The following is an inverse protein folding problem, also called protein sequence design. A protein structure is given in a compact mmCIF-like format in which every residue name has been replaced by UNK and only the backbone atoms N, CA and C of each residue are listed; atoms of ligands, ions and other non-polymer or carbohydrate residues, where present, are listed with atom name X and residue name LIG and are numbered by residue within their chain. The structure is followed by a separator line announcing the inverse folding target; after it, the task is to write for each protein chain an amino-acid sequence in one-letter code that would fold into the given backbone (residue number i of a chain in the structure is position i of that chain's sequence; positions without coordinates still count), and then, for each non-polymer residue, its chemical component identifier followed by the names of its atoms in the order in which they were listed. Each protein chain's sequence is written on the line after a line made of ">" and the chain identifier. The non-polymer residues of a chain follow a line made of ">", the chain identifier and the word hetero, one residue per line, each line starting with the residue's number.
data_IF_276622703197
#
_entry.id   IF_276622703197
#
_cell.length_a   1.000
_cell.length_b   1.000
_cell.length_c   1.000
_cell.angle_alpha   90.00
_cell.angle_beta   90.00
_cell.angle_gamma   90.00
#
_symmetry.space_group_name_H-M   'P 1'
#
loop_
_entity.id
_entity.type
_entity.pdbx_description
1 polymer ?
#
# COMPACT_ATOMS: atom_id res chain seq x y z
N UNK A 1 -22.58 33.72 -5.04
CA UNK A 1 -21.79 33.15 -6.02
C UNK A 1 -21.67 34.20 -6.70
N UNK A 2 -21.28 35.44 -6.57
CA UNK A 2 -21.41 36.17 -7.72
C UNK A 2 -21.04 35.74 -8.75
N UNK A 3 -21.51 35.55 -10.24
CA UNK A 3 -20.71 34.82 -11.25
C UNK A 3 -19.65 36.19 -11.55
N UNK A 4 -18.14 35.49 -12.13
CA UNK A 4 -16.63 35.67 -12.38
C UNK A 4 -16.81 36.63 -13.24
N UNK A 5 -18.06 37.13 -14.32
CA UNK A 5 -18.40 38.28 -14.86
C UNK A 5 -18.50 39.83 -14.42
N UNK A 6 -19.05 39.32 -12.71
CA UNK A 6 -19.43 41.29 -12.19
C UNK A 6 -18.01 41.44 -11.33
N UNK A 7 -16.91 40.60 -11.36
CA UNK A 7 -15.82 41.00 -10.58
C UNK A 7 -14.29 41.36 -11.22
N UNK A 8 -14.28 40.95 -12.81
CA UNK A 8 -13.35 41.02 -13.57
C UNK A 8 -13.99 41.97 -14.81
N UNK A 9 -13.62 42.97 -15.10
CA UNK A 9 -13.68 43.96 -15.87
C UNK A 9 -13.35 43.23 -17.01
N UNK A 10 -14.43 43.14 -18.22
CA UNK A 10 -14.04 43.34 -19.41
C UNK A 10 -12.39 43.49 -19.89
N UNK A 11 -11.64 42.63 -20.12
CA UNK A 11 -10.90 42.96 -20.88
C UNK A 11 -10.44 42.58 -22.04
N UNK A 12 -10.43 43.34 -23.18
CA UNK A 12 -9.51 43.25 -24.43
C UNK A 12 -8.19 42.53 -24.06
N UNK A 13 -8.29 41.45 -24.26
CA UNK A 13 -6.59 40.77 -24.34
C UNK A 13 -5.48 41.71 -25.51
N UNK A 14 -6.27 42.49 -26.26
CA UNK A 14 -5.19 42.98 -27.27
C UNK A 14 -4.76 44.32 -26.77
N UNK A 15 -5.45 44.95 -25.54
CA UNK A 15 -4.91 45.84 -24.78
C UNK A 15 -4.12 46.01 -23.98
N UNK A 16 -3.57 44.38 -23.17
CA UNK A 16 -2.53 44.05 -21.72
C UNK A 16 -1.48 44.37 -22.67
N UNK A 17 -0.70 45.18 -22.29
CA UNK A 17 0.72 45.48 -22.44
C UNK A 17 1.07 43.66 -22.05
N UNK A 18 1.64 42.50 -22.58
CA UNK A 18 1.67 41.05 -21.69
C UNK A 18 3.48 41.61 -20.99
N UNK A 19 3.10 41.33 -19.95
CA UNK A 19 4.44 40.87 -19.59
C UNK A 19 4.32 39.53 -19.20
N UNK A 20 5.44 39.09 -18.40
CA UNK A 20 5.54 37.54 -18.26
C UNK A 20 5.05 37.61 -16.94
N UNK A 21 3.90 36.40 -16.90
CA UNK A 21 3.09 36.18 -15.90
C UNK A 21 3.60 34.66 -14.98
N UNK A 22 4.46 34.97 -14.33
CA UNK A 22 5.05 33.89 -13.00
C UNK A 22 4.16 33.26 -11.59
N UNK A 23 3.64 32.21 -12.27
CA UNK A 23 2.47 31.22 -11.62
C UNK A 23 3.44 30.94 -10.35
N UNK A 24 2.97 30.53 -9.00
CA UNK A 24 4.33 30.04 -7.92
C UNK A 24 3.22 29.09 -7.21
N UNK A 25 3.63 28.24 -6.28
CA UNK A 25 2.68 27.41 -5.57
C UNK A 25 2.13 26.16 -5.47
N UNK A 26 1.23 25.57 -4.69
CA UNK A 26 1.19 24.11 -5.01
C UNK A 26 1.21 23.15 -6.14
N UNK A 27 2.29 22.29 -5.85
CA UNK A 27 2.38 20.68 -6.44
C UNK A 27 1.07 20.03 -6.84
N UNK A 28 0.22 20.55 -6.12
CA UNK A 28 -1.31 19.78 -6.31
C UNK A 28 -2.09 20.57 -7.54
N UNK A 29 -1.66 22.41 -7.91
CA UNK A 29 -2.32 22.86 -8.68
C UNK A 29 -0.76 23.13 -9.73
N UNK A 30 0.05 22.48 -9.88
CA UNK A 30 0.63 22.53 -10.94
C UNK A 30 0.45 21.74 -12.07
N UNK A 31 -0.15 20.68 -12.24
CA UNK A 31 -0.96 20.04 -13.59
C UNK A 31 -1.46 20.86 -14.10
N UNK A 32 -2.89 21.80 -13.21
CA UNK A 32 -3.43 22.88 -14.34
C UNK A 32 -2.92 23.88 -14.37
N UNK A 33 -1.85 24.63 -13.72
CA UNK A 33 -1.10 25.27 -14.38
C UNK A 33 -0.17 25.78 -15.33
N UNK A 34 0.53 24.07 -15.31
CA UNK A 34 0.93 23.45 -16.52
C UNK A 34 0.35 24.00 -17.90
N UNK A 35 -0.95 23.11 -17.48
CA UNK A 35 -1.90 22.80 -18.78
C UNK A 35 -2.49 24.31 -19.68
N UNK A 36 -2.63 25.48 -18.54
CA UNK A 36 -2.91 26.98 -18.49
C UNK A 36 -2.03 27.06 -19.61
N UNK A 37 -0.74 27.16 -18.96
CA UNK A 37 0.77 27.59 -19.52
C UNK A 37 0.59 26.94 -21.15
N UNK A 38 0.83 25.76 -21.45
CA UNK A 38 0.58 25.06 -22.58
C UNK A 38 -0.58 25.55 -23.45
N UNK A 39 -1.67 25.87 -23.32
CA UNK A 39 -2.58 26.17 -23.70
C UNK A 39 -2.51 27.91 -24.22
N UNK A 40 -2.02 28.71 -23.30
CA UNK A 40 -1.25 29.95 -23.47
C UNK A 40 -0.63 30.19 -25.14
N UNK A 41 0.41 29.22 -25.04
CA UNK A 41 1.42 29.07 -25.84
C UNK A 41 0.81 28.88 -27.36
N UNK A 42 0.13 27.11 -27.24
CA UNK A 42 -0.88 27.28 -28.49
C UNK A 42 -1.54 28.59 -28.89
N UNK A 43 -2.08 29.69 -28.37
CA UNK A 43 -2.54 30.38 -28.67
C UNK A 43 -2.15 31.68 -29.12
N UNK A 44 -0.66 31.65 -29.35
CA UNK A 44 0.49 32.55 -29.96
C UNK A 44 1.05 33.54 -28.80
N UNK A 45 0.71 32.87 -27.37
CA UNK A 45 1.22 33.49 -26.59
C UNK A 45 2.86 32.65 -25.76
N UNK A 46 3.85 32.71 -26.48
CA UNK A 46 5.08 31.94 -26.29
C UNK A 46 5.50 32.30 -25.78
N UNK A 47 6.11 31.43 -24.32
CA UNK A 47 6.86 31.75 -22.96
C UNK A 47 6.29 32.91 -22.05
N UNK A 48 4.95 33.49 -22.21
CA UNK A 48 4.15 34.56 -21.12
C UNK A 48 3.86 34.19 -20.10
N UNK A 49 3.82 32.10 -19.86
CA UNK A 49 3.78 31.71 -18.33
C UNK A 49 4.83 31.11 -17.89
N UNK A 50 5.33 31.26 -17.20
CA UNK A 50 5.62 30.63 -15.80
C UNK A 50 5.61 29.59 -14.88
N UNK A 51 5.62 28.68 -14.68
CA UNK A 51 5.13 28.04 -13.24
C UNK A 51 6.45 27.31 -12.56
N UNK A 52 6.03 28.00 -11.40
CA UNK A 52 7.75 27.18 -10.50
C UNK A 52 6.82 26.24 -9.12
N UNK A 53 6.62 25.51 -9.14
CA UNK A 53 5.90 24.13 -8.57
C UNK A 53 6.38 24.19 -6.99
N UNK A 54 5.59 24.10 -6.11
CA UNK A 54 6.24 24.31 -4.35
C UNK A 54 4.98 23.77 -3.77
N UNK A 55 4.98 24.21 -2.23
CA UNK A 55 4.32 24.31 -1.47
C UNK A 55 2.96 25.32 -1.34
N UNK A 56 1.94 25.56 -0.99
CA UNK A 56 0.72 26.61 -1.11
C UNK A 56 1.37 28.03 -0.56
N UNK A 57 1.85 27.71 1.22
CA UNK A 57 2.77 28.37 1.80
C UNK A 57 3.88 29.17 1.14
N UNK A 58 4.93 28.16 0.81
CA UNK A 58 5.91 29.16 -0.06
C UNK A 58 5.58 29.57 -0.83
N UNK A 59 4.49 29.63 -2.32
CA UNK A 59 4.05 29.84 -3.07
C UNK A 59 3.61 31.59 -2.70
N UNK A 60 2.64 31.52 -1.70
CA UNK A 60 2.42 32.68 -0.75
C UNK A 60 3.26 33.42 -0.29
N UNK A 61 4.32 33.06 0.23
CA UNK A 61 5.44 33.67 0.65
C UNK A 61 6.42 34.24 -0.73
N UNK A 62 6.38 33.85 -1.99
CA UNK A 62 7.13 33.99 -2.88
C UNK A 62 6.29 35.07 -3.49
N UNK A 63 4.68 35.31 -3.51
CA UNK A 63 3.91 36.20 -4.59
C UNK A 63 3.74 36.99 -3.36
N UNK A 64 3.96 37.21 -1.88
CA UNK A 64 3.85 38.12 -0.88
C UNK A 64 5.41 39.09 -1.31
N UNK A 65 6.44 38.71 -1.68
CA UNK A 65 7.29 38.97 -1.50
C UNK A 65 7.45 40.15 -2.74
N UNK A 66 8.39 41.43 -2.73
CA UNK A 66 8.53 42.81 -3.29
C UNK A 66 9.30 41.57 -4.90
N UNK A 67 8.48 42.25 -6.27
CA UNK A 67 8.97 41.54 -7.15
C UNK A 67 8.82 39.68 -7.70
N UNK A 68 7.84 39.11 -6.34
CA UNK A 68 7.20 38.29 -6.34
C UNK A 68 6.14 37.76 -7.38
N UNK A 69 6.13 36.57 -7.55
CA UNK A 69 5.52 36.07 -8.95
C UNK A 69 3.42 36.67 -8.81
N UNK A 70 3.09 36.39 -9.96
CA UNK A 70 1.64 37.49 -10.22
C UNK A 70 0.57 36.36 -9.87
N UNK A 71 0.65 34.89 -9.73
CA UNK A 71 -0.54 34.05 -9.19
C UNK A 71 -0.13 33.29 -8.57
N UNK A 72 -0.93 32.82 -6.80
CA UNK A 72 -0.63 31.57 -6.72
C UNK A 72 -1.76 30.59 -6.64
N UNK A 73 -0.86 29.52 -7.25
CA UNK A 73 -2.00 28.27 -7.49
C UNK A 73 -1.74 28.01 -6.26
N UNK A 74 -2.98 27.64 -5.60
CA UNK A 74 -3.08 27.21 -4.16
C UNK A 74 -4.05 25.97 -4.13
N UNK A 75 -3.82 25.44 -3.15
CA UNK A 75 -4.39 24.26 -3.10
C UNK A 75 -5.51 24.26 -1.74
N UNK A 76 -5.37 25.53 -1.24
CA UNK A 76 -6.10 26.07 -0.08
C UNK A 76 -6.21 27.86 0.27
N UNK A 77 -7.21 28.23 0.30
CA UNK A 77 -6.99 29.64 0.59
C UNK A 77 -6.22 30.50 1.96
N UNK A 78 -5.80 31.50 1.25
CA UNK A 78 -4.85 32.00 2.32
C UNK A 78 -4.95 32.35 3.79
N UNK A 79 -4.51 31.54 4.78
CA UNK A 79 -4.67 31.77 6.19
C UNK A 79 -4.54 33.58 6.76
N UNK A 80 -4.70 33.30 7.92
CA UNK A 80 -4.45 35.25 8.22
C UNK A 80 -3.26 35.91 8.81
N UNK A 81 -2.26 34.87 8.08
CA UNK A 81 -0.89 35.40 8.38
C UNK A 81 -0.41 35.56 7.36
N UNK A 82 -0.76 34.89 6.07
CA UNK A 82 -0.34 34.84 4.56
C UNK A 82 -1.30 36.14 3.93
N UNK A 83 -2.06 36.47 4.36
CA UNK A 83 -3.14 38.02 4.22
C UNK A 83 -2.62 38.94 4.63
N UNK A 84 -1.72 38.84 5.78
CA UNK A 84 -1.62 40.19 6.33
C UNK A 84 -0.07 40.28 5.66
N UNK A 85 0.72 39.36 5.47
CA UNK A 85 2.12 39.49 4.82
C UNK A 85 1.81 40.08 3.54
N UNK A 86 0.96 39.88 2.70
CA UNK A 86 0.58 40.26 1.66
C UNK A 86 0.35 41.87 1.63
N UNK A 87 -0.75 41.96 2.12
CA UNK A 87 -1.70 42.89 3.17
C UNK A 87 0.06 44.38 2.84
N UNK A 88 0.72 44.01 4.01
CA UNK A 88 1.91 44.69 4.08
C UNK A 88 3.01 45.03 3.18
N UNK A 89 2.95 44.05 2.18
CA UNK A 89 3.78 44.19 0.64
C UNK A 89 2.92 44.77 -0.23
N UNK A 90 1.80 45.46 -0.13
CA UNK A 90 0.68 46.40 -0.58
C UNK A 90 0.07 45.40 -1.81
N UNK A 91 0.06 44.10 -1.65
CA UNK A 91 -0.44 43.04 -2.51
C UNK A 91 -1.99 42.83 -2.11
N UNK A 92 -2.87 43.32 -3.26
CA UNK A 92 -4.30 41.97 -2.71
C UNK A 92 -4.58 40.72 -3.19
N UNK A 93 -5.01 40.14 -2.25
CA UNK A 93 -5.35 38.78 -2.70
C UNK A 93 -6.42 38.66 -3.44
N UNK A 94 -7.14 38.47 -4.74
CA UNK A 94 -8.35 37.85 -5.35
C UNK A 94 -8.20 36.54 -5.59
N UNK A 95 -9.08 35.87 -4.55
CA UNK A 95 -8.83 34.52 -4.92
C UNK A 95 -10.20 34.50 -6.23
N UNK A 96 -9.54 33.16 -6.77
CA UNK A 96 -10.32 32.35 -8.21
C UNK A 96 -10.50 30.70 -8.16
N UNK A 97 -11.60 30.75 -6.89
CA UNK A 97 -11.83 28.94 -7.36
C UNK A 97 -12.03 28.23 -8.89
N UNK A 98 -11.07 27.65 -9.10
CA UNK A 98 -10.90 27.16 -10.54
C UNK A 98 -11.00 25.63 -10.91
N UNK A 99 -10.90 25.05 -9.53
CA UNK A 99 -11.20 23.41 -9.51
C UNK A 99 -11.46 23.68 -8.01
N UNK A 100 -12.22 21.93 -8.03
CA UNK A 100 -12.83 21.25 -6.48
C UNK A 100 -12.43 20.35 -6.89
N UNK A 101 -11.35 19.42 -6.01
CA UNK A 101 -10.68 17.96 -5.73
C UNK A 101 -11.05 17.80 -4.19
N UNK A 102 -10.82 16.21 -4.54
CA UNK A 102 -11.19 15.35 -3.48
C UNK A 102 -10.62 14.83 -2.88
N UNK A 103 -9.65 15.04 -1.77
CA UNK A 103 -8.57 13.80 -1.25
C UNK A 103 -9.76 12.63 0.18
N UNK A 104 -9.15 11.22 -0.60
CA UNK A 104 -9.84 10.39 -0.05
C UNK A 104 -9.41 9.58 1.21
N UNK A 105 -9.82 9.31 2.09
CA UNK A 105 -9.40 8.39 2.74
C UNK A 105 -10.24 7.23 2.57
N UNK A 106 -9.70 6.08 2.16
CA UNK A 106 -9.91 4.72 2.06
C UNK A 106 -9.68 3.76 3.47
N UNK A 107 -10.79 2.86 3.64
CA UNK A 107 -10.66 1.66 4.69
C UNK A 107 -10.95 0.66 4.27
N UNK A 108 -10.30 -0.33 4.10
CA UNK A 108 -10.58 -1.97 3.78
C UNK A 108 -12.40 -2.36 4.03
N UNK A 109 -12.98 -2.79 3.43
CA UNK A 109 -14.00 -3.61 2.91
C UNK A 109 -14.45 -3.85 4.47
N UNK A 110 -13.96 -4.81 5.39
CA UNK A 110 -13.55 -5.53 6.22
C UNK A 110 -13.54 -4.68 7.43
N UNK A 111 -13.17 -3.33 7.62
CA UNK A 111 -13.27 -2.29 8.44
C UNK A 111 -14.91 -1.98 8.85
N UNK A 112 -15.78 -2.48 9.93
CA UNK A 112 -16.91 -2.21 10.04
C UNK A 112 -17.48 -1.86 11.35
N UNK A 113 -16.24 -1.51 11.84
CA UNK A 113 -16.31 -0.35 13.28
C UNK A 113 -15.85 0.50 12.95
N UNK A 114 -14.94 1.48 12.05
CA UNK A 114 -14.79 2.86 11.84
C UNK A 114 -15.86 3.61 10.91
N UNK A 115 -16.70 4.52 11.50
CA UNK A 115 -17.32 4.91 10.36
C UNK A 115 -17.40 6.70 10.32
N UNK A 116 -16.56 6.69 11.08
CA UNK A 116 -15.66 8.31 10.61
C UNK A 116 -15.03 8.50 11.63
N UNK A 117 -13.92 9.60 10.88
CA UNK A 117 -12.53 9.99 12.47
C UNK A 117 -12.29 11.65 11.77
N UNK A 118 -11.98 12.43 12.92
CA UNK A 118 -11.63 13.13 12.88
C UNK A 118 -10.36 13.67 12.38
N UNK A 119 -9.81 14.86 11.90
CA UNK A 119 -8.45 15.26 11.15
C UNK A 119 -7.72 14.84 12.32
N UNK A 120 -7.80 15.13 14.11
CA UNK A 120 -6.67 14.73 14.75
C UNK A 120 -6.69 13.09 14.91
N UNK A 121 -7.77 12.44 15.17
CA UNK A 121 -7.63 11.06 15.00
C UNK A 121 -6.99 10.34 13.48
N UNK A 122 -7.26 11.41 12.26
CA UNK A 122 -6.46 10.63 11.36
C UNK A 122 -5.12 11.37 11.42
N UNK A 123 -4.26 12.17 11.87
CA UNK A 123 -3.10 12.42 12.19
C UNK A 123 -2.71 11.27 13.33
N UNK A 124 -3.71 10.93 14.35
CA UNK A 124 -2.99 9.65 15.51
C UNK A 124 -2.83 8.12 14.75
N UNK A 125 -3.92 7.89 13.34
CA UNK A 125 -3.71 6.54 12.85
C UNK A 125 -2.76 6.68 11.64
N UNK A 126 -1.89 8.02 11.41
CA UNK A 126 -1.05 8.42 10.78
C UNK A 126 0.58 8.28 10.89
N UNK A 127 0.93 8.94 12.37
CA UNK A 127 1.72 9.10 13.06
C UNK A 127 2.16 8.06 14.08
N UNK A 128 1.26 7.99 14.82
CA UNK A 128 1.43 7.42 15.99
C UNK A 128 0.39 6.04 16.98
N UNK A 129 -0.41 5.66 16.32
CA UNK A 129 -1.40 4.56 17.02
C UNK A 129 -0.66 3.30 16.26
N UNK A 130 -0.59 2.35 17.30
CA UNK A 130 -0.19 0.94 16.19
C UNK A 130 -1.39 0.19 16.12
N UNK A 131 -2.59 0.17 17.15
CA UNK A 131 -3.62 -0.29 17.02
C UNK A 131 -4.75 0.33 17.40
N UNK A 132 -5.77 -0.04 16.64
CA UNK A 132 -6.93 0.80 17.00
C UNK A 132 -7.90 1.19 18.10
N UNK A 133 -7.56 -0.05 18.85
CA UNK A 133 -7.66 0.60 20.34
C UNK A 133 -7.15 1.30 20.98
N UNK A 134 -5.60 1.65 20.71
CA UNK A 134 -5.58 2.93 20.59
C UNK A 134 -5.84 4.30 20.60
N UNK A 135 -6.75 4.75 19.58
CA UNK A 135 -7.31 5.88 19.50
C UNK A 135 -8.78 5.71 19.93
N UNK A 136 -9.24 4.78 19.89
CA UNK A 136 -10.44 4.27 20.78
C UNK A 136 -10.80 2.54 21.64
N UNK A 137 -10.83 3.01 23.03
CA UNK A 137 -10.88 1.25 23.57
C UNK A 137 -11.84 0.69 23.08
N UNK A 138 -12.96 0.90 22.61
CA UNK A 138 -13.91 0.67 22.08
C UNK A 138 -13.63 -0.11 20.71
N UNK A 139 -12.84 0.05 20.23
CA UNK A 139 -12.79 -0.37 18.51
C UNK A 139 -11.36 -1.81 18.56
N UNK A 140 -11.27 -3.16 17.94
CA UNK A 140 -10.69 -3.71 18.25
C UNK A 140 -9.41 -3.21 18.45
N UNK A 141 -8.77 -4.60 19.08
CA UNK A 141 -7.35 -4.28 19.38
C UNK A 141 -6.30 -4.62 18.43
N UNK A 142 -6.91 -4.45 16.96
CA UNK A 142 -6.42 -5.18 15.72
C UNK A 142 -5.10 -4.19 15.04
N UNK A 143 -3.88 -4.39 14.63
CA UNK A 143 -2.72 -3.05 14.04
C UNK A 143 -2.79 -2.70 12.98
N UNK A 144 -3.00 -1.51 12.66
CA UNK A 144 -2.93 -0.48 11.67
C UNK A 144 -1.86 -0.73 10.73
N UNK A 145 -2.27 -0.84 9.81
CA UNK A 145 -1.69 -0.85 8.60
C UNK A 145 -1.47 0.28 8.02
N UNK A 146 -0.66 1.29 7.19
CA UNK A 146 -0.95 2.20 6.65
C UNK A 146 -0.24 2.35 5.26
N UNK A 147 -0.69 2.20 4.05
CA UNK A 147 -0.14 2.93 3.09
C UNK A 147 -0.25 4.18 2.62
N UNK A 148 0.94 4.90 2.67
CA UNK A 148 0.70 6.41 2.49
C UNK A 148 1.44 6.33 1.17
N UNK A 149 0.91 7.83 0.19
CA UNK A 149 1.26 8.18 -1.19
C UNK A 149 2.81 7.97 -0.98
N UNK A 150 3.40 7.88 -2.53
CA UNK A 150 4.77 8.33 -2.12
C UNK A 150 5.62 9.99 -2.02
N UNK A 151 5.85 9.94 -1.42
CA UNK A 151 6.08 11.46 -1.17
C UNK A 151 6.91 12.39 -2.09
N UNK A 152 7.37 11.70 -3.65
CA UNK A 152 6.93 13.02 -4.73
C UNK A 152 5.99 13.34 -5.22
N UNK A 153 4.83 12.28 -4.57
CA UNK A 153 3.38 12.74 -4.98
C UNK A 153 2.82 14.46 -4.79
N UNK A 154 2.10 14.86 -5.54
CA UNK A 154 1.51 15.93 -5.19
C UNK A 154 0.35 15.68 -4.18
N UNK A 155 -0.48 14.54 -4.28
CA UNK A 155 -1.37 13.94 -3.43
C UNK A 155 -0.45 13.63 -2.08
N UNK A 156 0.46 12.93 -2.00
CA UNK A 156 1.72 13.59 -0.57
C UNK A 156 1.42 14.53 0.03
N UNK A 157 2.38 15.57 -0.89
CA UNK A 157 2.19 17.34 -0.02
C UNK A 157 0.76 17.85 0.03
N UNK A 158 -0.44 17.65 -0.80
CA UNK A 158 -1.44 17.57 0.15
C UNK A 158 -2.27 17.20 0.68
N UNK A 159 -1.97 16.29 1.21
CA UNK A 159 -2.16 15.61 2.94
C UNK A 159 -1.43 16.01 3.60
N UNK A 160 -0.26 16.05 3.43
CA UNK A 160 0.82 16.36 4.43
C UNK A 160 0.80 18.17 4.84
N UNK A 161 -0.09 18.70 4.05
CA UNK A 161 -0.52 20.50 3.68
C UNK A 161 -1.98 20.79 4.53
N UNK A 162 -2.72 19.60 4.08
CA UNK A 162 -4.35 19.91 5.09
C UNK A 162 -4.81 19.20 6.18
N UNK A 163 -3.72 18.03 6.22
CA UNK A 163 -3.93 16.70 7.27
C UNK A 163 -3.07 16.72 8.44
N UNK A 164 -1.75 17.15 8.11
CA UNK A 164 -0.05 17.12 9.27
C UNK A 164 -0.24 18.24 9.93
N UNK A 165 0.07 17.82 11.17
CA UNK A 165 0.95 19.39 11.40
C UNK A 165 2.16 19.71 11.92
N UNK A 166 3.05 20.62 11.54
CA UNK A 166 4.60 20.03 11.77
C UNK A 166 5.37 19.91 12.66
N UNK A 167 4.42 19.71 13.81
CA UNK A 167 4.89 18.97 14.85
C UNK A 167 5.03 17.32 14.56
N UNK A 168 3.97 17.14 13.63
CA UNK A 168 3.31 15.23 13.17
C UNK A 168 4.90 15.18 12.39
N UNK A 169 5.02 15.85 11.64
CA UNK A 169 6.20 15.33 10.30
C UNK A 169 7.37 15.94 10.73
N UNK A 170 7.76 16.49 12.23
CA UNK A 170 9.17 16.00 12.38
C UNK A 170 9.32 14.69 13.28
N UNK A 171 8.05 13.94 13.77
CA UNK A 171 7.93 12.93 14.41
C UNK A 171 8.19 11.65 12.93
N UNK A 172 7.27 12.04 11.97
CA UNK A 172 7.53 10.82 10.90
C UNK A 172 8.67 11.13 10.07
N UNK A 173 9.52 11.84 10.07
CA UNK A 173 10.98 11.98 10.15
C UNK A 173 12.03 11.32 10.89
N UNK A 174 11.84 11.34 11.85
CA UNK A 174 12.70 10.59 13.20
C UNK A 174 12.12 9.60 12.89
N UNK A 175 11.30 8.60 12.45
CA UNK A 175 10.84 7.13 12.00
C UNK A 175 11.89 6.56 10.98
N UNK A 176 12.20 7.47 10.47
CA UNK A 176 13.04 7.29 9.04
C UNK A 176 14.11 7.05 9.36
N UNK A 177 15.01 7.32 10.90
CA UNK A 177 16.37 6.38 11.56
C UNK A 177 16.26 5.47 11.80
N UNK A 178 15.10 4.64 11.87
CA UNK A 178 15.07 3.06 12.31
C UNK A 178 15.14 2.49 10.50
N UNK A 179 16.06 1.51 10.52
CA UNK A 179 16.39 0.69 9.58
C UNK A 179 15.18 0.25 8.74
N UNK A 180 15.37 1.00 7.38
CA UNK A 180 14.27 0.99 6.35
C UNK A 180 13.80 -0.67 5.81
N UNK A 181 14.34 -1.37 6.41
CA UNK A 181 13.35 -2.94 6.13
C UNK A 181 12.58 -3.11 7.04
N UNK A 182 11.89 -2.27 8.03
CA UNK A 182 11.13 -3.06 9.08
C UNK A 182 9.74 -1.98 8.66
N UNK A 183 9.44 -1.41 7.46
CA UNK A 183 8.11 -0.96 6.89
C UNK A 183 7.72 -1.23 5.87
N UNK A 184 7.16 -1.40 5.33
CA UNK A 184 6.09 -2.01 3.81
C UNK A 184 6.29 -0.81 3.40
N UNK A 185 7.18 -0.23 2.19
CA UNK A 185 6.83 0.64 1.16
C UNK A 185 5.70 -0.01 0.01
N UNK A 186 4.61 0.37 0.56
CA UNK A 186 3.94 0.37 -0.12
C UNK A 186 3.65 1.26 -1.67
N UNK A 187 4.67 1.20 -2.61
CA UNK A 187 4.18 1.99 -3.60
C UNK A 187 3.02 1.99 -4.59
N UNK A 188 1.79 2.70 -3.85
CA UNK A 188 0.37 2.90 -4.71
C UNK A 188 0.90 3.09 -6.14
N UNK A 189 0.82 2.15 -7.28
CA UNK A 189 0.60 2.78 -8.33
C UNK A 189 -0.71 2.56 -8.57
N UNK A 190 -1.24 3.69 -9.47
CA UNK A 190 -2.49 4.22 -9.70
C UNK A 190 -2.94 3.07 -10.72
N UNK A 191 -2.93 1.86 -9.89
CA UNK A 191 -3.77 0.62 -11.31
C UNK A 191 -5.19 0.42 -10.96
N UNK A 192 -5.99 1.02 -12.11
CA UNK A 192 -7.73 0.77 -11.81
C UNK A 192 -7.97 -0.75 -12.03
N UNK A 193 -6.97 -1.51 -11.69
CA UNK A 193 -7.57 -3.25 -11.88
C UNK A 193 -8.19 -3.87 -10.94
N UNK A 194 -8.10 -3.16 -9.46
CA UNK A 194 -8.95 -4.25 -8.64
C UNK A 194 -10.73 -3.23 -8.58
N UNK A 195 -11.15 -4.50 -9.61
CA UNK A 195 -12.47 -4.55 -9.34
C UNK A 195 -13.48 -4.36 -8.16
N UNK A 196 -12.76 -5.17 -7.34
CA UNK A 196 -13.77 -4.80 -6.22
C UNK A 196 -14.21 -3.74 -5.61
N UNK A 197 -13.99 -2.35 -5.85
CA UNK A 197 -14.66 -1.77 -5.20
C UNK A 197 -15.54 -0.52 -5.66
N UNK A 198 -16.75 -0.39 -5.15
CA UNK A 198 -17.57 0.61 -6.10
C UNK A 198 -17.43 1.85 -5.68
N UNK A 199 -17.21 2.81 -6.14
CA UNK A 199 -17.00 4.40 -6.50
C UNK A 199 -18.42 4.79 -6.97
N UNK A 200 -18.97 5.78 -5.45
CA UNK A 200 -20.24 6.34 -5.69
C UNK A 200 -19.88 7.44 -6.53
N UNK A 201 -20.05 7.38 -8.11
CA UNK A 201 -20.12 8.29 -8.91
C UNK A 201 -19.46 9.90 -8.89
N UNK A 202 -18.78 10.11 -9.66
CA UNK A 202 -17.92 11.44 -10.35
C UNK A 202 -16.52 11.97 -10.04
N UNK A 203 -16.52 11.61 -11.31
CA UNK A 203 -14.81 12.37 -11.68
C UNK A 203 -13.89 12.51 -10.29
N UNK A 204 -12.85 11.59 -10.05
CA UNK A 204 -12.20 11.23 -8.30
C UNK A 204 -11.19 11.28 -9.12
N UNK A 205 -10.07 12.33 -8.97
CA UNK A 205 -8.52 12.16 -8.87
C UNK A 205 -7.68 12.09 -8.02
N UNK A 206 -8.45 10.84 -7.25
CA UNK A 206 -8.28 10.96 -5.94
C UNK A 206 -7.21 10.03 -4.84
N UNK A 207 -6.75 10.20 -3.96
CA UNK A 207 -5.84 9.26 -3.16
C UNK A 207 -6.54 8.09 -2.47
N UNK A 208 -6.12 6.69 -2.66
CA UNK A 208 -6.62 5.80 -2.23
C UNK A 208 -5.71 5.62 -0.71
N UNK A 209 -5.56 5.43 0.09
CA UNK A 209 -4.56 5.26 1.67
C UNK A 209 -5.42 3.90 1.32
N UNK A 210 -4.46 2.69 1.09
CA UNK A 210 -4.31 1.45 1.21
C UNK A 210 -4.28 0.85 2.41
N UNK A 211 -5.27 0.43 3.12
CA UNK A 211 -4.98 -0.39 4.08
C UNK A 211 -5.31 -1.40 3.54
N UNK A 212 -3.92 -2.09 3.25
CA UNK A 212 -3.96 -3.77 2.80
C UNK A 212 -4.03 -4.47 3.73
N UNK A 213 -5.45 -5.19 3.06
CA UNK A 213 -5.67 -6.56 3.63
C UNK A 213 -5.68 -7.71 2.73
N UNK A 214 -5.21 -7.42 1.86
CA UNK A 214 -4.17 -8.57 1.60
C UNK A 214 -4.58 -9.98 2.19
N UNK A 215 -5.31 -10.84 2.10
CA UNK A 215 -5.09 -11.84 3.15
C UNK A 215 -3.87 -12.32 3.49
N UNK A 216 -4.32 -12.55 4.84
CA UNK A 216 -2.47 -12.95 5.96
C UNK A 216 -3.03 -14.38 5.87
N UNK A 217 -2.09 -15.15 5.24
CA UNK A 217 -1.61 -16.46 4.94
C UNK A 217 -0.23 -16.42 5.83
N UNK A 218 -0.93 -17.45 7.40
CA UNK A 218 0.54 -17.87 8.05
C UNK A 218 1.01 -19.20 7.52
N UNK A 219 1.97 -19.64 7.24
CA UNK A 219 2.95 -21.14 6.80
C UNK A 219 3.89 -20.80 7.78
N UNK A 220 3.52 -22.65 8.43
CA UNK A 220 4.36 -22.91 9.63
C UNK A 220 5.48 -24.12 9.14
N UNK A 221 6.92 -24.16 9.49
CA UNK A 221 7.73 -24.68 8.64
C UNK A 221 8.76 -24.78 9.99
N UNK A 222 9.49 -26.08 9.81
CA UNK A 222 9.97 -26.56 10.59
C UNK A 222 12.08 -25.94 10.49
N UNK A 223 12.48 -24.78 11.50
CA UNK A 223 13.93 -24.58 11.37
C UNK A 223 15.28 -25.66 11.55
N UNK A 224 16.19 -25.51 10.68
CA UNK A 224 17.13 -26.60 10.40
C UNK A 224 17.97 -27.07 11.85
N UNK A 225 17.17 -27.93 12.55
CA UNK A 225 17.03 -28.46 13.91
C UNK A 225 16.52 -29.62 14.09
N UNK A 226 16.48 -31.05 14.26
CA UNK A 226 16.57 -32.24 14.68
C UNK A 226 17.97 -32.35 15.07
N UNK A 227 17.89 -32.96 16.49
CA UNK A 227 18.74 -33.88 17.08
C UNK A 227 19.24 -34.92 15.89
N UNK A 228 20.74 -34.99 16.29
CA UNK A 228 21.69 -35.89 14.94
C UNK A 228 20.72 -36.90 14.67
N UNK A 229 20.17 -37.34 13.09
CA UNK A 229 19.59 -38.33 12.67
C UNK A 229 18.13 -37.79 12.17
N UNK A 230 17.49 -36.96 12.33
CA UNK A 230 16.19 -36.39 12.22
C UNK A 230 15.77 -35.02 11.01
N UNK A 231 16.91 -34.73 10.31
CA UNK A 231 17.04 -33.27 9.44
C UNK A 231 15.96 -33.68 8.72
N UNK A 232 14.83 -32.42 8.77
CA UNK A 232 13.76 -32.05 8.09
C UNK A 232 14.55 -31.33 6.93
N UNK A 233 15.60 -30.79 6.87
CA UNK A 233 16.31 -30.51 6.04
C UNK A 233 16.39 -28.88 5.81
N UNK A 234 17.42 -28.22 5.18
CA UNK A 234 17.27 -27.10 4.59
C UNK A 234 16.55 -26.61 3.20
N UNK A 235 16.02 -27.58 2.84
CA UNK A 235 14.40 -27.58 1.52
C UNK A 235 13.44 -27.31 2.22
N UNK A 236 13.06 -27.51 3.68
CA UNK A 236 11.27 -27.42 3.76
C UNK A 236 11.54 -25.71 4.25
N UNK A 237 12.28 -24.99 4.88
CA UNK A 237 12.67 -23.70 5.22
C UNK A 237 12.89 -22.85 3.54
N UNK A 238 13.53 -23.49 2.84
CA UNK A 238 14.25 -23.33 1.15
C UNK A 238 12.42 -22.77 0.63
N UNK A 239 11.67 -24.29 0.49
CA UNK A 239 10.42 -24.17 -0.29
C UNK A 239 9.10 -23.52 0.43
N UNK A 240 9.28 -23.16 1.45
CA UNK A 240 8.50 -22.49 2.51
C UNK A 240 8.89 -20.89 2.30
N UNK A 241 10.07 -20.34 1.86
CA UNK A 241 10.20 -19.02 1.66
C UNK A 241 10.05 -18.89 0.12
N UNK A 242 10.49 -19.19 -0.58
CA UNK A 242 10.34 -19.78 -2.26
C UNK A 242 9.21 -18.97 -2.51
N UNK A 243 8.08 -20.42 -2.08
CA UNK A 243 6.89 -20.64 -1.99
C UNK A 243 6.06 -19.08 -0.85
N UNK A 244 6.53 -18.29 -0.26
CA UNK A 244 5.89 -17.37 0.13
C UNK A 244 6.28 -16.30 -0.61
N UNK A 245 7.62 -16.19 -1.24
CA UNK A 245 7.23 -15.22 -2.49
C UNK A 245 6.63 -14.96 -3.14
N UNK A 246 6.28 -15.96 -4.08
CA UNK A 246 5.08 -16.19 -5.01
C UNK A 246 3.50 -15.94 -4.56
N UNK A 247 3.30 -16.06 -3.08
CA UNK A 247 2.27 -16.23 -3.05
C UNK A 247 1.97 -14.27 -2.22
N UNK A 248 3.22 -13.78 -1.81
CA UNK A 248 3.45 -11.89 -1.81
C UNK A 248 3.52 -11.64 -3.01
N UNK A 249 3.87 -12.06 -4.20
CA UNK A 249 4.46 -11.11 -5.34
C UNK A 249 3.01 -11.56 -6.70
N UNK A 250 2.99 -12.64 -6.46
CA UNK A 250 2.02 -13.45 -7.40
C UNK A 250 0.20 -13.25 -7.39
N UNK A 251 -0.02 -13.36 -5.80
CA UNK A 251 -1.16 -13.93 -5.21
C UNK A 251 -1.86 -12.74 -4.26
N UNK A 252 -0.46 -11.57 -4.11
CA UNK A 252 -1.15 -10.25 -2.96
C UNK A 252 -1.80 -10.88 -2.08
N UNK A 253 -0.88 -11.79 -1.40
CA UNK A 253 -0.67 -12.16 0.26
C UNK A 253 0.14 -11.47 1.23
N UNK A 254 -0.61 -11.33 2.47
CA UNK A 254 0.21 -10.98 3.36
C UNK A 254 1.05 -12.34 3.93
N UNK A 255 2.18 -12.43 3.69
CA UNK A 255 3.06 -13.96 4.46
C UNK A 255 3.46 -13.69 5.60
N UNK A 256 3.22 -14.51 6.55
CA UNK A 256 3.45 -14.63 7.70
C UNK A 256 3.89 -15.98 8.00
N UNK A 257 5.28 -15.95 7.66
CA UNK A 257 6.24 -17.26 7.78
C UNK A 257 6.89 -17.21 9.76
N UNK A 258 6.40 -18.70 9.95
CA UNK A 258 6.45 -19.01 11.72
C UNK A 258 7.43 -20.29 10.96
N UNK A 259 8.83 -20.19 12.08
CA UNK A 259 9.62 -21.37 12.45
C UNK A 259 8.98 -21.44 13.69
N UNK A 260 9.19 -23.41 13.44
CA UNK A 260 8.96 -24.07 14.95
C UNK A 260 10.56 -24.79 15.27
N UNK A 261 10.25 -25.38 16.26
CA UNK A 261 11.50 -25.86 16.53
C UNK A 261 12.32 -27.60 15.95
N UNK A 262 10.58 -28.42 16.25
CA UNK A 262 10.09 -29.37 15.85
C UNK A 262 8.75 -29.80 15.03
N UNK A 263 8.74 -30.95 14.71
CA UNK A 263 7.94 -31.80 13.77
C UNK A 263 6.30 -31.20 15.21
N UNK A 264 6.58 -31.64 16.24
CA UNK A 264 5.41 -31.82 16.85
C UNK A 264 4.50 -30.13 17.37
N UNK A 265 5.44 -29.53 17.54
CA UNK A 265 4.83 -27.82 17.48
C UNK A 265 3.97 -28.04 16.34
N UNK A 266 4.85 -27.53 15.41
CA UNK A 266 4.01 -27.38 13.65
C UNK A 266 3.01 -27.36 13.72
N UNK A 267 2.78 -29.44 13.62
CA UNK A 267 1.67 -30.22 13.77
C UNK A 267 0.84 -29.70 14.69
N UNK A 268 0.95 -29.60 16.16
CA UNK A 268 0.22 -29.35 17.11
C UNK A 268 -0.68 -27.75 16.25
N UNK A 269 0.54 -26.96 15.93
CA UNK A 269 0.16 -25.23 15.59
C UNK A 269 -0.84 -25.49 14.55
N UNK A 270 -0.58 -26.43 13.71
CA UNK A 270 -1.64 -26.71 12.17
C UNK A 270 -3.00 -26.67 12.74
N UNK A 271 -2.75 -27.51 13.78
CA UNK A 271 -3.81 -28.46 14.53
C UNK A 271 -4.72 -27.19 15.48
N UNK A 272 -4.04 -26.39 15.76
CA UNK A 272 -5.10 -25.40 16.16
C UNK A 272 -6.16 -24.72 16.25
N UNK A 273 -7.75 -24.59 16.91
CA UNK A 273 -8.70 -24.64 16.78
C UNK A 273 -8.94 -23.18 16.52
N UNK A 274 -8.37 -22.33 17.46
CA UNK A 274 -8.39 -20.78 17.07
C UNK A 274 -7.59 -20.28 16.13
N UNK A 275 -8.28 -19.09 15.51
CA UNK A 275 -7.48 -18.53 14.60
C UNK A 275 -5.89 -17.90 15.08
N UNK A 276 -5.81 -17.21 16.07
CA UNK A 276 -4.85 -16.53 16.52
C UNK A 276 -3.73 -17.80 16.70
N UNK A 277 -4.29 -18.80 17.08
CA UNK A 277 -3.19 -20.20 17.84
C UNK A 277 -2.38 -20.75 16.54
N UNK A 278 -2.59 -20.82 15.36
CA UNK A 278 -3.03 -21.63 14.46
C UNK A 278 -1.95 -21.13 13.34
N UNK A 279 -1.48 -21.91 12.50
CA UNK A 279 -0.66 -21.46 10.75
C UNK A 279 -1.82 -22.16 9.87
N UNK A 280 -2.12 -21.30 9.21
CA UNK A 280 -2.79 -21.70 7.97
C UNK A 280 -2.13 -23.30 7.12
N UNK A 281 -1.39 -23.18 6.50
CA UNK A 281 -0.38 -24.06 5.78
C UNK A 281 0.60 -24.75 6.46
N UNK A 282 1.01 -25.53 5.50
CA UNK A 282 2.60 -26.07 5.72
C UNK A 282 3.04 -26.86 4.38
N UNK A 283 4.03 -26.25 4.36
CA UNK A 283 4.88 -27.25 2.91
C UNK A 283 5.67 -28.50 3.66
N UNK A 284 5.68 -28.57 4.54
CA UNK A 284 6.82 -29.56 5.90
C UNK A 284 6.36 -31.07 5.98
N UNK A 285 5.25 -31.22 5.28
CA UNK A 285 4.59 -32.64 5.43
C UNK A 285 5.95 -33.44 4.59
N UNK A 286 6.45 -34.75 5.18
CA UNK A 286 7.05 -35.40 4.91
C UNK A 286 6.38 -37.04 4.65
N UNK A 287 6.62 -37.56 3.85
CA UNK A 287 5.60 -39.01 3.61
C UNK A 287 6.80 -39.76 3.37
N UNK A 288 7.09 -40.80 4.16
CA UNK A 288 6.32 -41.13 4.98
C UNK A 288 6.44 -41.04 6.76
N UNK A 289 7.45 -40.18 6.96
CA UNK A 289 8.04 -39.95 8.27
C UNK A 289 6.62 -39.28 9.12
N UNK A 290 5.80 -38.49 8.33
CA UNK A 290 5.19 -37.08 9.17
C UNK A 290 3.75 -38.08 9.41
N UNK A 291 3.36 -39.53 9.26
CA UNK A 291 2.16 -40.29 8.89
C UNK A 291 1.53 -40.55 10.61
N UNK A 292 2.26 -40.30 11.45
CA UNK A 292 1.69 -40.70 12.92
C UNK A 292 1.29 -38.75 13.48
N UNK A 293 1.88 -37.81 12.55
CA UNK A 293 0.71 -36.60 13.06
C UNK A 293 -0.54 -36.64 12.53
N UNK A 294 -0.16 -37.24 11.13
CA UNK A 294 -1.85 -37.15 10.47
C UNK A 294 -2.66 -38.01 11.35
N UNK A 295 -2.57 -39.14 11.75
CA UNK A 295 -3.04 -40.05 12.51
C UNK A 295 -3.82 -38.96 14.00
N UNK A 296 -2.82 -38.60 14.52
CA UNK A 296 -2.51 -37.38 15.40
C UNK A 296 -3.87 -36.62 15.43
N UNK A 297 -3.86 -35.67 14.51
CA UNK A 297 -4.44 -34.56 13.92
C UNK A 297 -5.90 -34.97 13.09
N UNK A 298 -5.68 -36.12 13.20
CA UNK A 298 -6.83 -36.25 11.80
C UNK A 298 -8.27 -35.65 12.20
N UNK A 299 -8.48 -34.83 10.97
CA UNK A 299 -9.76 -34.31 11.34
C UNK A 299 -9.32 -32.98 11.14
N UNK A 300 -8.32 -32.13 12.04
CA UNK A 300 -7.68 -30.73 11.97
C UNK A 300 -7.31 -30.83 11.15
N UNK A 301 -6.80 -31.47 10.46
CA UNK A 301 -5.41 -31.13 9.34
C UNK A 301 -6.51 -31.93 7.78
N UNK A 302 -5.72 -31.33 6.95
CA UNK A 302 -6.26 -31.73 5.35
C UNK A 302 -5.18 -31.32 4.78
N UNK A 303 -4.96 -32.34 3.44
CA UNK A 303 -4.12 -32.24 2.54
C UNK A 303 -5.20 -30.90 1.91
N UNK A 304 -4.25 -30.37 0.48
CA UNK A 304 -4.72 -29.30 -0.45
C UNK A 304 -4.94 -30.03 -1.55
N UNK A 305 -4.10 -31.23 -1.95
CA UNK A 305 -3.92 -32.41 -2.90
C UNK A 305 -3.44 -33.65 -2.46
N UNK A 306 -3.98 -34.54 -3.09
CA UNK A 306 -3.58 -35.89 -3.48
C UNK A 306 -2.11 -36.40 -4.09
N UNK A 307 -1.98 -35.51 -4.49
CA UNK A 307 -0.31 -35.60 -5.87
C UNK A 307 0.69 -35.41 -4.73
N UNK A 308 1.42 -36.38 -4.31
CA UNK A 308 2.97 -36.26 -3.92
C UNK A 308 3.79 -35.78 -4.77
N UNK A 309 4.55 -34.73 -4.43
CA UNK A 309 5.91 -34.14 -4.95
C UNK A 309 7.35 -33.86 -4.30
N UNK A 310 8.04 -34.87 -5.48
CA UNK A 310 8.95 -35.73 -4.94
C UNK A 310 10.46 -34.76 -5.13
N UNK A 311 10.72 -34.79 -3.98
CA UNK A 311 12.17 -33.99 -3.47
C UNK A 311 13.22 -34.41 -2.95
N UNK A 312 13.99 -35.38 -4.05
CA UNK A 312 14.95 -36.24 -3.90
C UNK A 312 14.41 -38.10 -3.43
N UNK A 313 14.57 -38.24 -2.32
CA UNK A 313 14.15 -39.61 -1.96
C UNK A 313 12.45 -39.24 -1.63
N UNK A 314 12.19 -37.86 -0.86
CA UNK A 314 11.03 -37.58 0.00
C UNK A 314 9.83 -37.22 -0.52
N UNK A 315 8.27 -37.32 -0.29
CA UNK A 315 7.48 -36.84 -0.65
C UNK A 315 7.07 -35.68 0.03
N UNK A 316 7.03 -34.19 -0.27
CA UNK A 316 6.58 -33.18 0.38
C UNK A 316 5.22 -33.29 -0.02
N UNK A 317 4.39 -32.87 0.47
CA UNK A 317 2.74 -32.53 0.82
C UNK A 317 2.09 -31.55 1.21
N UNK A 318 1.94 -30.69 0.34
CA UNK A 318 1.19 -29.42 1.42
C UNK A 318 -0.03 -29.44 2.33
N UNK A 319 -0.17 -29.27 3.26
CA UNK A 319 -0.87 -29.92 4.54
C UNK A 319 -1.78 -28.29 4.95
N UNK A 320 -2.92 -28.43 5.21
CA UNK A 320 -3.68 -27.12 5.70
C UNK A 320 -4.05 -27.52 6.43
N UNK A 321 -5.23 -26.09 7.89
CA UNK A 321 -6.36 -26.41 8.64
C UNK A 321 -7.52 -26.68 7.98
N UNK A 322 -8.29 -27.87 7.95
CA UNK A 322 -9.51 -28.36 8.02
C UNK A 322 -10.16 -27.17 7.64
N UNK A 323 -10.27 -26.14 9.18
CA UNK A 323 -11.13 -25.05 8.70
C UNK A 323 -11.00 -23.74 7.40
N UNK A 324 -9.26 -23.81 7.43
CA UNK A 324 -8.76 -23.00 6.06
C UNK A 324 -9.09 -23.41 4.80
N UNK A 325 -9.17 -24.77 4.15
CA UNK A 325 -9.32 -25.76 3.25
C UNK A 325 -10.55 -25.07 2.62
N UNK A 326 -11.84 -25.34 3.05
CA UNK A 326 -13.09 -24.71 2.58
C UNK A 326 -13.10 -23.25 2.31
N UNK A 327 -12.33 -22.21 3.07
CA UNK A 327 -12.32 -21.22 2.42
C UNK A 327 -11.25 -20.95 1.03
N UNK A 328 -10.23 -21.52 0.98
CA UNK A 328 -9.42 -21.44 0.30
C UNK A 328 -10.04 -21.84 -1.18
N UNK A 329 -10.77 -23.26 -1.08
CA UNK A 329 -11.72 -23.31 -2.15
C UNK A 329 -12.74 -22.74 -2.54
N UNK A 330 -13.40 -21.94 -1.80
CA UNK A 330 -14.34 -21.41 -2.39
C UNK A 330 -13.87 -19.95 -2.44
N UNK A 331 -13.64 -19.19 -1.61
CA UNK A 331 -13.09 -17.61 -1.88
C UNK A 331 -11.65 -17.61 -2.69
N UNK A 332 -10.83 -17.82 -2.44
CA UNK A 332 -9.34 -17.97 -3.12
C UNK A 332 -9.38 -19.19 -4.03
N UNK A 333 -10.33 -19.79 -5.31
CA UNK A 333 -9.91 -20.56 -5.49
C UNK A 333 -9.18 -20.83 -6.85
N UNK A 334 -8.54 -19.28 -7.32
CA UNK A 334 -7.13 -19.48 -7.94
C UNK A 334 -6.14 -19.76 -6.77
N UNK A 335 -5.63 -19.62 -5.49
CA UNK A 335 -5.06 -19.35 -5.08
C UNK A 335 -4.63 -21.55 -4.64
N UNK A 336 -6.09 -22.01 -4.57
CA UNK A 336 -6.30 -23.42 -4.23
C UNK A 336 -5.78 -24.27 -5.34
N UNK A 337 -5.94 -24.03 -6.98
CA UNK A 337 -5.91 -24.67 -7.55
C UNK A 337 -4.07 -24.25 -8.17
N UNK A 338 -3.49 -22.93 -7.89
CA UNK A 338 -2.19 -22.89 -7.84
C UNK A 338 -1.20 -23.80 -7.04
N UNK A 339 -1.61 -23.91 -5.72
CA UNK A 339 -1.65 -25.00 -4.66
C UNK A 339 -1.68 -26.47 -5.04
N UNK A 340 -2.76 -26.86 -5.77
CA UNK A 340 -2.82 -27.76 -5.96
C UNK A 340 -2.35 -28.23 -7.27
N UNK A 341 -1.88 -27.43 -8.29
CA UNK A 341 -0.76 -27.80 -9.37
C UNK A 341 0.53 -27.22 -9.33
N UNK A 342 1.29 -26.84 -8.29
CA UNK A 342 2.42 -26.69 -8.10
C UNK A 342 3.27 -28.08 -8.39
N UNK A 343 4.63 -28.19 -8.56
CA UNK A 343 5.67 -29.31 -8.77
C UNK A 343 6.64 -29.25 -9.01
N UNK A 344 7.65 -29.50 -7.47
CA UNK A 344 9.28 -29.13 -7.81
C UNK A 344 9.84 -29.92 -8.08
N UNK A 345 8.76 -30.90 -9.05
CA UNK A 345 10.05 -32.07 -9.60
C UNK A 345 11.01 -31.76 -10.51
N UNK A 346 12.06 -31.62 -10.34
CA UNK A 346 13.42 -31.87 -11.32
C UNK A 346 14.36 -30.09 -11.04
N UNK A 347 13.46 -29.45 -9.94
CA UNK A 347 13.70 -28.38 -9.86
C UNK A 347 14.99 -28.33 -9.08
N UNK A 348 16.09 -27.28 -8.95
CA UNK A 348 16.95 -27.32 -8.17
C UNK A 348 16.58 -26.10 -6.91
N UNK A 349 16.41 -26.62 -6.06
CA UNK A 349 16.50 -26.09 -4.79
C UNK A 349 17.46 -26.05 -3.59
N UNK A 350 19.25 -26.08 -3.95
CA UNK A 350 20.01 -25.82 -3.37
C UNK A 350 20.68 -25.09 -4.21
N UNK A 351 22.40 -24.54 -3.15
CA UNK A 351 23.18 -23.57 -3.87
C UNK A 351 22.56 -22.61 -4.22
N UNK A 352 21.58 -21.68 -4.36
CA UNK A 352 20.91 -20.72 -4.61
C UNK A 352 19.74 -20.56 -2.89
N UNK A 353 19.51 -18.70 -3.35
CA UNK A 353 18.57 -18.19 -2.16
C UNK A 353 17.19 -18.34 -2.71
N UNK A 354 16.44 -18.57 -1.95
CA UNK A 354 14.48 -18.70 -2.61
C UNK A 354 14.63 -17.68 -3.41
N UNK A 355 14.96 -16.46 -3.19
CA UNK A 355 14.52 -14.84 -3.92
C UNK A 355 15.50 -14.80 -5.61
N UNK A 356 16.52 -15.58 -5.65
CA UNK A 356 17.17 -15.74 -6.90
C UNK A 356 16.43 -16.89 -7.36
N UNK A 357 16.25 -18.41 -6.45
CA UNK A 357 15.17 -19.04 -7.32
C UNK A 357 13.96 -18.61 -7.67
N UNK A 358 13.25 -18.00 -7.06
CA UNK A 358 11.81 -17.33 -7.68
C UNK A 358 12.11 -16.41 -8.95
N UNK A 359 12.90 -15.35 -9.01
CA UNK A 359 13.30 -14.93 -10.03
C UNK A 359 13.66 -15.89 -11.27
N UNK A 360 14.20 -16.93 -10.75
CA UNK A 360 15.08 -17.98 -12.03
C UNK A 360 13.68 -18.73 -12.38
N UNK A 361 12.84 -18.79 -11.94
CA UNK A 361 11.42 -19.94 -12.47
C UNK A 361 10.19 -19.17 -12.58
N UNK A 362 10.11 -17.78 -13.06
CA UNK A 362 9.22 -17.05 -13.59
C UNK A 362 8.32 -17.68 -14.10
N UNK A 363 9.15 -18.51 -15.54
CA UNK A 363 8.26 -18.77 -16.69
C UNK A 363 7.74 -20.44 -16.12
N UNK A 364 7.75 -21.06 -15.19
CA UNK A 364 7.78 -22.36 -15.01
C UNK A 364 6.72 -21.97 -13.98
N UNK A 365 6.72 -21.00 -12.81
CA UNK A 365 5.51 -20.01 -11.83
C UNK A 365 4.42 -19.79 -12.75
N UNK A 366 4.68 -19.09 -13.76
CA UNK A 366 3.65 -18.72 -14.18
C UNK A 366 2.67 -19.79 -15.03
N UNK A 367 3.23 -21.03 -15.33
CA UNK A 367 2.69 -22.15 -16.35
C UNK A 367 1.76 -22.58 -14.79
N UNK A 368 1.93 -22.39 -13.34
CA UNK A 368 1.59 -22.96 -12.49
C UNK A 368 0.26 -21.72 -11.95
N UNK A 369 -0.24 -20.67 -12.62
CA UNK A 369 -1.04 -19.64 -12.36
C UNK A 369 -2.32 -19.86 -13.28
N UNK A 370 -3.63 -20.57 -12.77
CA UNK A 370 -4.64 -20.83 -13.36
C UNK A 370 -5.55 -19.84 -14.04
N UNK A 371 -5.66 -19.07 -13.30
CA UNK A 371 -6.34 -17.61 -13.26
C UNK A 371 -5.65 -16.30 -14.24
N UNK A 372 -5.65 -16.38 -16.01
CA UNK A 372 -5.74 -15.08 -16.47
C UNK A 372 -6.49 -14.17 -16.27
#
# INVERSE_FOLDING_TARGET
>A
THPLAEIVPACDFADVPFSDIAITGSTAVAPLALQMAAQARAGGYPDMVTVASTTTGAGFATFCADGGGDVVAASRAANGDERERCRAAGRSLLPFPIAVDALTIAVSRENLFLQSVTIQELQQIVVYARTWSDLNPQWPNDPILRALPGMQSGTAAYFVEAVMEEEALAQLAERRNQPLSSLPEVSATNDQRDTTMRPTVGNVVGTTVFIDKSPRVRIGYVEEGGEEGEARGPACAFVTEAMGLILAENFGLQVELRAFPDADELFATLAAKTPEARVDLTFCYLDPLDRSYRQRYFGYTEFIDSGYRQIGENRLVIMTNSVVKPALERENRCLYQFLDALSLEGMPLSGQTPSDWYVQNQATIDAWLPCE
#
